data_IF_733348170472
#
_entry.id   IF_733348170472
#
_cell.length_a   1.000
_cell.length_b   1.000
_cell.length_c   1.000
_cell.angle_alpha   90.00
_cell.angle_beta   90.00
_cell.angle_gamma   90.00
#
_symmetry.space_group_name_H-M   'P 1'
#
loop_
_entity.id
_entity.type
_entity.pdbx_description
1 polymer ?
#
# COMPACT_ATOMS: atom_id res chain seq x y z
N UNK A 1 -17.55 -27.47 11.89
CA UNK A 1 -17.33 -26.22 11.55
C UNK A 1 -17.43 -25.25 10.33
N UNK A 2 -18.53 -24.08 10.05
CA UNK A 2 -18.39 -23.35 9.28
C UNK A 2 -17.23 -23.71 8.35
N UNK A 3 -17.26 -23.78 7.01
CA UNK A 3 -16.74 -23.07 5.93
C UNK A 3 -16.38 -21.61 5.80
N UNK A 4 -15.70 -21.16 6.71
CA UNK A 4 -15.71 -19.33 6.21
C UNK A 4 -15.53 -19.31 4.63
N UNK A 5 -16.52 -18.73 3.75
CA UNK A 5 -15.88 -18.48 2.61
C UNK A 5 -15.38 -17.12 2.40
N UNK A 6 -14.00 -17.41 2.22
CA UNK A 6 -12.89 -16.06 1.75
C UNK A 6 -13.34 -15.16 1.40
N UNK A 7 -13.17 -13.96 1.25
CA UNK A 7 -14.00 -12.91 0.60
C UNK A 7 -12.96 -12.93 -0.73
N UNK A 8 -12.87 -12.33 -1.60
CA UNK A 8 -12.31 -12.08 -2.84
C UNK A 8 -12.26 -10.66 -3.37
N UNK A 9 -11.33 -9.77 -3.23
CA UNK A 9 -10.92 -8.53 -3.45
C UNK A 9 -10.40 -8.75 -4.95
N UNK A 10 -10.69 -8.20 -5.87
CA UNK A 10 -10.28 -7.76 -7.47
C UNK A 10 -9.80 -6.35 -7.61
N UNK A 11 -8.61 -6.26 -8.16
CA UNK A 11 -8.38 -5.23 -8.68
C UNK A 11 -7.88 -5.38 -10.25
N UNK A 12 -8.93 -5.14 -11.34
CA UNK A 12 -8.34 -5.29 -12.48
C UNK A 12 -7.62 -4.74 -13.08
N UNK A 13 -7.42 -3.17 -12.41
CA UNK A 13 -6.41 -2.04 -13.29
C UNK A 13 -4.76 -2.36 -12.98
N UNK A 14 -4.80 -3.07 -11.81
CA UNK A 14 -3.28 -3.50 -11.46
C UNK A 14 -2.91 -5.01 -11.54
N UNK A 15 -4.14 -5.55 -12.29
CA UNK A 15 -4.26 -7.24 -12.23
C UNK A 15 -3.82 -8.20 -11.22
N UNK A 16 -4.27 -7.83 -9.90
CA UNK A 16 -3.96 -8.31 -8.76
C UNK A 16 -5.02 -9.00 -7.90
N UNK A 17 -5.24 -9.79 -7.33
CA UNK A 17 -6.28 -10.10 -6.49
C UNK A 17 -5.93 -10.59 -4.67
N UNK A 18 -6.76 -10.23 -3.50
CA UNK A 18 -6.56 -10.38 -2.61
C UNK A 18 -7.47 -11.55 -2.13
N UNK A 19 -7.03 -12.19 -1.00
CA UNK A 19 -8.66 -13.11 0.00
C UNK A 19 -8.25 -12.21 1.35
N UNK A 20 -9.71 -12.15 1.69
CA UNK A 20 -9.61 -11.43 3.06
C UNK A 20 -11.06 -12.58 3.67
N UNK A 21 -10.43 -12.77 5.19
CA UNK A 21 -11.44 -13.35 6.17
C UNK A 21 -13.28 -12.93 5.88
N UNK A 22 -14.17 -13.06 5.95
CA UNK A 22 -15.52 -13.12 5.52
C UNK A 22 -16.03 -12.07 6.33
N UNK A 23 -15.31 -12.18 7.84
CA UNK A 23 -15.60 -11.08 8.97
C UNK A 23 -15.69 -10.02 9.01
N UNK A 24 -14.35 -9.59 8.04
CA UNK A 24 -13.74 -8.49 7.34
C UNK A 24 -15.17 -7.19 6.60
N UNK A 25 -16.11 -8.30 6.08
CA UNK A 25 -17.37 -7.26 5.31
C UNK A 25 -17.83 -6.03 6.09
N UNK A 26 -17.81 -6.32 7.60
CA UNK A 26 -18.38 -5.49 8.42
C UNK A 26 -17.78 -4.62 9.39
N UNK A 27 -16.13 -4.42 8.58
CA UNK A 27 -15.46 -3.77 9.12
C UNK A 27 -14.38 -3.10 8.62
N UNK A 28 -14.52 -3.34 7.35
CA UNK A 28 -13.59 -2.68 6.75
C UNK A 28 -14.59 -2.02 5.12
N UNK A 29 -13.97 -0.81 4.84
CA UNK A 29 -14.35 -0.01 3.62
C UNK A 29 -13.03 0.14 2.65
N UNK A 30 -13.20 0.06 1.02
CA UNK A 30 -12.09 0.43 0.15
C UNK A 30 -12.29 2.15 0.09
N UNK A 31 -11.24 2.79 -0.03
CA UNK A 31 -11.05 3.64 -0.43
C UNK A 31 -9.51 3.98 -1.60
N UNK A 32 -9.42 4.40 -3.02
CA UNK A 32 -8.28 4.74 -4.00
C UNK A 32 -8.08 5.86 -3.80
N UNK A 33 -8.45 6.83 -2.80
CA UNK A 33 -7.80 8.03 -2.71
C UNK A 33 -6.45 8.73 -2.94
N UNK A 34 -5.44 8.80 -3.67
CA UNK A 34 -4.22 8.97 -3.87
C UNK A 34 -3.96 10.06 -2.86
N UNK A 35 -2.85 9.35 -1.83
CA UNK A 35 -2.10 10.68 -0.83
C UNK A 35 -1.00 10.95 -1.03
N UNK A 36 -0.04 9.51 -1.10
CA UNK A 36 1.34 9.92 -1.43
C UNK A 36 1.44 10.48 -3.20
N UNK A 37 2.57 11.40 -2.97
CA UNK A 37 2.92 12.28 -4.65
C UNK A 37 3.50 11.24 -5.43
N UNK A 38 4.24 10.12 -4.35
CA UNK A 38 5.44 9.27 -5.56
C UNK A 38 5.10 8.14 -6.03
N UNK A 39 3.65 7.44 -5.01
CA UNK A 39 3.09 6.63 -5.35
C UNK A 39 2.08 6.43 -7.05
N UNK A 40 2.22 5.58 -7.45
CA UNK A 40 1.38 5.57 -8.96
C UNK A 40 0.37 5.37 -8.71
N UNK A 41 -0.35 4.71 -7.46
CA UNK A 41 -1.77 4.35 -7.15
C UNK A 41 -1.46 3.24 -5.40
N UNK A 42 -2.61 3.94 -5.41
CA UNK A 42 -3.44 3.59 -3.74
C UNK A 42 -4.56 3.16 -3.12
N UNK A 43 -4.67 2.10 -2.62
CA UNK A 43 -5.52 1.14 -1.90
C UNK A 43 -6.04 1.34 -0.86
N UNK A 44 -6.62 1.90 0.09
CA UNK A 44 -6.81 1.88 1.64
C UNK A 44 -7.79 1.45 2.04
N UNK A 45 -7.60 0.02 3.05
CA UNK A 45 -8.51 -0.63 3.62
C UNK A 45 -9.05 -0.14 5.49
N UNK A 46 -9.48 0.89 4.94
CA UNK A 46 -9.83 1.39 6.07
C UNK A 46 -11.17 0.88 7.02
N UNK A 47 -10.77 1.11 8.22
CA UNK A 47 -11.38 0.77 9.44
C UNK A 47 -12.47 1.28 9.79
N UNK A 48 -13.91 0.58 10.00
CA UNK A 48 -15.43 1.07 9.77
C UNK A 48 -15.79 0.07 11.39
N UNK A 49 -16.41 1.20 12.40
CA UNK A 49 -16.93 0.31 13.28
C UNK A 49 -18.42 1.05 13.99
N UNK A 50 -19.20 0.72 14.00
CA UNK A 50 -20.84 1.48 14.14
C UNK A 50 -21.03 2.77 13.31
N UNK A 51 -20.80 2.68 12.12
CA UNK A 51 -21.21 3.63 11.43
C UNK A 51 -19.90 4.65 10.93
N UNK A 52 -19.09 4.54 12.07
CA UNK A 52 -17.73 5.79 12.06
C UNK A 52 -16.70 5.04 10.63
N UNK A 53 -16.01 5.22 10.02
CA UNK A 53 -15.24 5.32 9.27
C UNK A 53 -13.97 5.99 9.86
N UNK A 54 -12.35 5.25 10.69
CA UNK A 54 -11.73 5.38 11.37
C UNK A 54 -10.33 5.41 9.93
N UNK A 55 -8.93 5.42 10.33
CA UNK A 55 -7.86 5.55 9.97
C UNK A 55 -7.74 4.19 9.09
N UNK A 56 -6.39 3.69 8.66
CA UNK A 56 -6.28 2.75 7.71
C UNK A 56 -5.88 1.43 8.52
N UNK A 57 -6.58 0.61 8.16
CA UNK A 57 -6.39 -1.04 8.81
C UNK A 57 -5.04 -1.24 8.11
N UNK A 58 -4.81 -1.28 6.74
CA UNK A 58 -3.50 -1.12 6.13
C UNK A 58 -3.54 -0.70 4.28
N UNK A 59 -2.69 -0.17 4.23
CA UNK A 59 -3.22 0.22 2.92
C UNK A 59 -1.44 -0.37 1.31
N UNK A 60 -2.19 -0.59 0.60
CA UNK A 60 -1.72 -1.23 -0.86
C UNK A 60 -0.73 0.18 -1.39
N UNK A 61 0.20 0.13 -2.11
CA UNK A 61 0.77 1.32 -2.57
C UNK A 61 1.79 0.69 -3.60
N UNK A 62 1.47 1.06 -5.12
CA UNK A 62 2.36 0.69 -6.13
C UNK A 62 2.65 1.74 -6.71
N UNK A 63 4.49 1.26 -6.77
CA UNK A 63 5.01 2.38 -7.01
C UNK A 63 5.83 1.96 -8.39
N UNK A 64 6.24 2.91 -9.83
CA UNK A 64 6.48 2.99 -10.73
C UNK A 64 8.04 2.84 -10.95
N UNK A 65 8.52 1.93 -10.78
CA UNK A 65 10.07 0.87 -10.20
C UNK A 65 10.30 -0.33 -10.29
N UNK A 66 11.63 -0.46 -10.56
CA UNK A 66 11.91 -2.12 -10.25
C UNK A 66 12.40 -2.45 -8.84
N UNK A 67 12.29 -3.50 -8.22
CA UNK A 67 13.07 -3.82 -6.91
C UNK A 67 14.52 -3.20 -6.83
N UNK A 68 15.23 -3.32 -7.75
CA UNK A 68 16.77 -2.35 -7.70
C UNK A 68 16.50 -0.96 -7.44
N UNK A 69 15.83 -0.75 -7.94
CA UNK A 69 15.17 1.01 -7.45
C UNK A 69 15.25 1.07 -6.22
N UNK A 70 13.78 0.56 -5.62
CA UNK A 70 13.16 0.56 -4.91
C UNK A 70 14.28 -0.29 -3.65
N UNK A 71 15.27 -1.05 -3.61
CA UNK A 71 16.77 -1.14 -2.38
C UNK A 71 17.66 0.26 -2.70
N UNK A 72 17.79 0.58 -3.62
CA UNK A 72 18.91 1.92 -4.39
C UNK A 72 18.13 2.92 -3.39
N UNK A 73 17.13 3.40 -3.70
CA UNK A 73 16.34 4.54 -2.80
C UNK A 73 16.19 4.67 -1.34
N UNK A 74 16.48 3.37 -0.44
CA UNK A 74 16.32 3.20 0.41
C UNK A 74 15.39 2.96 1.31
N UNK A 75 13.91 2.66 0.23
CA UNK A 75 12.90 2.19 0.82
C UNK A 75 12.21 0.59 1.54
N UNK A 76 13.67 0.34 1.71
CA UNK A 76 14.08 -1.26 2.40
C UNK A 76 14.28 -0.66 3.95
N UNK A 77 14.62 0.52 4.55
CA UNK A 77 14.69 1.14 5.79
C UNK A 77 13.16 2.02 5.59
N UNK A 78 12.41 1.71 4.93
CA UNK A 78 10.98 2.49 5.18
C UNK A 78 10.42 1.78 5.84
N UNK A 79 8.75 2.45 6.44
CA UNK A 79 8.37 1.27 7.62
C UNK A 79 6.90 0.28 5.87
N UNK A 80 7.13 0.96 4.74
CA UNK A 80 7.10 0.16 3.75
C UNK A 80 7.32 -1.15 3.55
N UNK A 81 6.24 -2.50 3.93
CA UNK A 81 6.47 -3.86 3.24
C UNK A 81 6.49 -3.89 1.69
N UNK A 82 7.66 -4.22 1.04
CA UNK A 82 7.49 -4.91 0.21
C UNK A 82 7.03 -6.09 -0.45
N UNK A 83 5.72 -6.17 -1.16
CA UNK A 83 4.68 -7.32 -1.47
C UNK A 83 5.63 -7.97 -2.53
N UNK A 84 5.72 -7.58 -3.54
CA UNK A 84 6.31 -7.83 -4.96
C UNK A 84 6.63 -6.55 -5.87
N UNK A 85 7.39 -7.31 -6.93
CA UNK A 85 7.89 -6.66 -7.86
C UNK A 85 7.13 -7.51 -9.51
N UNK A 86 6.43 -6.77 -10.27
CA UNK A 86 5.85 -7.28 -11.47
C UNK A 86 5.25 -6.40 -12.51
N UNK A 87 6.19 -6.25 -14.01
CA UNK A 87 5.49 -5.27 -14.69
C UNK A 87 6.73 -3.75 -14.52
N UNK A 88 7.71 -3.53 -13.94
CA UNK A 88 8.15 -2.51 -13.95
C UNK A 88 7.35 -2.28 -12.49
N UNK A 89 6.53 -2.73 -11.81
CA UNK A 89 6.19 -1.98 -10.71
C UNK A 89 6.42 -2.56 -9.05
N UNK A 90 6.38 -2.10 -8.50
CA UNK A 90 6.71 -2.30 -6.78
C UNK A 90 5.43 -2.46 -6.10
N UNK A 91 4.84 -3.39 -5.45
CA UNK A 91 3.84 -3.53 -4.44
C UNK A 91 4.09 -3.74 -3.53
N UNK A 92 3.76 -2.38 -2.51
CA UNK A 92 4.41 -2.66 -1.13
C UNK A 92 2.90 -2.67 -0.42
N UNK A 93 2.89 -2.67 1.10
CA UNK A 93 2.11 -2.06 1.84
C UNK A 93 2.62 -1.85 3.43
N UNK A 94 1.79 -0.79 3.78
CA UNK A 94 2.18 0.17 5.39
C UNK A 94 0.70 -0.32 5.88
N UNK A 95 0.96 -0.95 7.50
CA UNK A 95 -0.24 -0.82 8.27
C UNK A 95 0.24 0.78 9.26
N UNK A 96 -1.02 1.29 10.11
CA UNK A 96 -0.84 2.19 11.62
C UNK A 96 0.31 1.31 12.55
N UNK A 97 0.85 2.67 12.57
CA UNK A 97 2.24 2.52 13.89
C UNK A 97 1.04 2.52 14.93
N UNK A 98 -0.23 3.90 15.06
CA UNK A 98 -0.99 4.02 15.98
C UNK A 98 -2.27 4.04 15.78
N UNK A 99 -2.82 3.89 17.19
CA UNK A 99 -4.13 4.05 16.94
C UNK A 99 -5.25 5.03 16.39
N UNK A 100 -6.47 4.76 15.90
CA UNK A 100 -6.86 5.62 15.39
C UNK A 100 -7.31 7.25 16.58
N UNK A 101 -6.70 8.50 16.19
CA UNK A 101 -6.58 9.83 16.82
C UNK A 101 -8.58 9.60 17.46
N UNK A 102 -9.20 9.37 17.02
CA UNK A 102 -10.26 9.70 17.61
C UNK A 102 -10.85 8.51 18.82
N UNK A 103 -9.62 7.98 18.98
CA UNK A 103 -9.58 6.91 20.67
C UNK A 103 -8.81 7.49 21.46
N UNK A 104 -8.56 8.62 21.72
CA UNK A 104 -7.79 9.23 22.69
C UNK A 104 -8.60 10.06 23.42
N UNK A 105 -8.65 9.94 24.46
CA UNK A 105 -9.09 10.89 25.63
C UNK A 105 -8.87 12.33 25.94
N UNK A 106 -9.46 13.12 25.48
CA UNK A 106 -8.78 14.49 25.30
C UNK A 106 -8.56 15.01 26.84
N UNK A 107 -8.87 14.00 27.95
CA UNK A 107 -8.61 15.04 29.08
C UNK A 107 -7.32 13.79 29.46
N UNK A 108 -6.98 12.64 28.93
CA UNK A 108 -5.17 12.19 29.83
C UNK A 108 -4.55 12.30 28.85
N UNK A 109 -5.07 12.37 27.31
CA UNK A 109 -4.37 12.34 26.25
C UNK A 109 -3.72 10.55 26.00
N UNK A 110 -4.47 9.86 26.94
CA UNK A 110 -4.23 7.94 26.90
C UNK A 110 -5.35 7.78 25.84
N UNK A 111 -5.42 6.52 25.04
CA UNK A 111 -6.03 5.60 24.04
C UNK A 111 -7.57 5.11 25.32
N UNK A 112 -8.64 5.62 24.84
CA UNK A 112 -9.98 5.13 25.80
C UNK A 112 -10.09 3.97 25.79
N UNK A 113 -9.57 3.18 26.09
CA UNK A 113 -9.84 2.17 26.41
C UNK A 113 -11.39 1.18 26.90
N UNK A 114 -12.01 2.50 27.52
CA UNK A 114 -12.80 2.24 28.26
C UNK A 114 -14.00 2.22 26.71
N UNK A 115 -14.23 3.29 26.30
CA UNK A 115 -15.04 3.37 25.13
C UNK A 115 -15.20 2.62 24.13
N UNK A 116 -13.17 2.47 23.64
CA UNK A 116 -13.00 1.92 22.22
C UNK A 116 -12.13 0.30 22.45
N UNK A 117 -12.57 -0.27 23.86
CA UNK A 117 -11.97 -1.39 23.95
C UNK A 117 -12.49 -2.95 23.14
N UNK A 118 -13.43 -2.76 22.73
CA UNK A 118 -14.08 -3.09 21.23
C UNK A 118 -13.26 -3.33 20.04
N UNK A 119 -13.48 -1.81 19.97
CA UNK A 119 -13.02 -1.87 17.98
C UNK A 119 -11.39 -1.86 18.30
N UNK A 120 -10.90 -1.48 19.07
CA UNK A 120 -9.54 -1.59 19.23
C UNK A 120 -9.03 -2.92 19.38
N UNK A 121 -9.73 -4.13 19.93
CA UNK A 121 -9.23 -4.97 19.72
C UNK A 121 -9.83 -6.07 18.39
N UNK A 122 -10.43 -5.32 17.75
CA UNK A 122 -10.86 -5.60 16.54
C UNK A 122 -9.83 -5.36 15.98
N UNK A 123 -9.38 -3.85 15.64
CA UNK A 123 -8.29 -3.23 14.85
C UNK A 123 -7.20 -4.43 14.90
N UNK A 124 -6.69 -4.38 16.27
CA UNK A 124 -5.59 -5.29 16.63
C UNK A 124 -5.34 -6.57 15.88
N UNK A 125 -6.62 -7.00 16.05
CA UNK A 125 -6.49 -8.44 15.46
C UNK A 125 -6.39 -8.18 13.95
N UNK A 126 -7.13 -7.02 13.27
CA UNK A 126 -7.13 -7.31 12.09
C UNK A 126 -5.32 -7.03 11.49
N UNK A 127 -4.98 -6.08 11.55
CA UNK A 127 -3.63 -5.32 11.62
C UNK A 127 -2.78 -6.57 12.01
N UNK A 128 -2.19 -7.26 13.20
CA UNK A 128 -1.64 -8.26 13.81
C UNK A 128 -1.82 -9.64 13.23
N UNK A 129 -2.50 -9.75 13.09
CA UNK A 129 -3.08 -11.18 12.62
C UNK A 129 -3.45 -11.54 11.12
N UNK A 130 -4.41 -10.62 11.03
CA UNK A 130 -4.87 -10.96 9.37
C UNK A 130 -4.06 -9.93 8.19
N UNK A 131 -3.65 -8.76 8.52
CA UNK A 131 -2.88 -8.24 7.29
C UNK A 131 -1.89 -8.95 6.64
N UNK A 132 -0.88 -9.88 7.61
CA UNK A 132 0.12 -10.77 7.36
C UNK A 132 -0.40 -12.02 6.37
N UNK A 133 -1.02 -12.29 6.72
CA UNK A 133 -2.07 -13.33 6.01
C UNK A 133 -2.75 -13.04 4.14
N UNK A 134 -3.33 -11.97 4.58
CA UNK A 134 -4.05 -11.32 3.43
C UNK A 134 -2.84 -10.77 2.20
N UNK A 135 -1.92 -10.43 2.73
CA UNK A 135 -0.90 -9.76 1.59
C UNK A 135 -0.34 -10.77 1.03
N UNK A 136 -0.05 -12.30 1.94
CA UNK A 136 0.49 -13.06 1.47
C UNK A 136 -0.60 -14.15 0.44
N UNK A 137 -1.45 -13.55 0.32
CA UNK A 137 -2.31 -14.28 -0.77
C UNK A 137 -2.32 -13.50 -1.79
N UNK A 138 -1.77 -12.42 -1.99
CA UNK A 138 -1.94 -11.64 -3.29
C UNK A 138 -1.24 -12.36 -4.50
N UNK A 139 -2.40 -12.36 -5.37
CA UNK A 139 -2.09 -13.29 -6.96
C UNK A 139 -2.12 -12.33 -8.03
N UNK A 140 -1.06 -12.38 -9.27
CA UNK A 140 -1.37 -11.70 -10.22
C UNK A 140 -1.92 -12.65 -11.05
N UNK A 141 -3.38 -11.61 -11.47
CA UNK A 141 -3.93 -12.34 -13.18
C UNK A 141 -3.16 -12.76 -14.14
N UNK A 142 -2.80 -13.81 -14.92
CA UNK A 142 -2.28 -14.31 -16.32
C UNK A 142 -2.31 -12.75 -17.08
N UNK A 143 -3.48 -12.13 -16.81
CA UNK A 143 -3.49 -11.28 -18.12
C UNK A 143 -2.76 -10.08 -17.79
N UNK A 144 -1.67 -9.28 -18.83
CA UNK A 144 -1.37 -8.37 -18.79
C UNK A 144 -1.36 -7.00 -17.76
N UNK A 145 -0.61 -6.63 -17.32
CA UNK A 145 -1.81 -5.37 -16.33
C UNK A 145 -1.96 -4.42 -17.90
N UNK A 146 -3.14 -4.40 -17.67
CA UNK A 146 -3.84 -3.51 -19.14
C UNK A 146 -3.74 -2.10 -18.94
N UNK A 147 -2.74 -1.41 -18.78
CA UNK A 147 -2.05 -0.23 -18.74
C UNK A 147 -0.33 -0.40 -19.57
N UNK A 148 -0.38 0.16 -21.05
CA UNK A 148 0.38 0.42 -21.50
C UNK A 148 1.83 1.00 -20.34
N UNK A 149 2.63 0.27 -20.18
CA UNK A 149 4.29 1.09 -19.38
C UNK A 149 4.85 2.24 -20.48
N UNK A 150 4.22 3.06 -19.80
CA UNK A 150 4.80 4.47 -19.66
C UNK A 150 6.05 4.24 -19.44
N UNK A 151 7.53 4.59 -20.16
CA UNK A 151 8.56 4.49 -19.95
C UNK A 151 8.84 5.43 -18.71
N UNK A 152 9.30 5.53 -17.10
CA UNK A 152 9.94 6.07 -15.93
C UNK A 152 10.54 6.97 -16.64
N UNK A 153 10.31 8.56 -16.75
CA UNK A 153 10.56 9.56 -17.87
C UNK A 153 11.58 9.50 -16.33
N UNK A 154 12.84 9.51 -16.06
CA UNK A 154 13.96 9.79 -14.54
C UNK A 154 14.24 11.34 -15.36
N UNK A 155 13.33 12.19 -15.38
CA UNK A 155 13.62 13.51 -15.10
C UNK A 155 15.03 14.22 -15.01
N UNK A 156 15.48 12.94 -13.57
CA UNK A 156 16.08 13.46 -12.78
C UNK A 156 17.65 12.29 -12.49
N UNK A 157 18.03 11.69 -13.81
CA UNK A 157 19.18 10.71 -13.70
C UNK A 157 19.56 11.29 -15.28
N UNK A 158 20.65 11.83 -15.64
CA UNK A 158 21.65 12.84 -16.40
C UNK A 158 20.98 14.25 -16.86
N UNK A 159 21.31 15.08 -15.91
CA UNK A 159 21.82 16.30 -16.41
C UNK A 159 23.71 16.19 -16.80
N UNK A 160 23.81 15.10 -17.05
CA UNK A 160 24.76 14.95 -17.64
C UNK A 160 25.28 15.59 -19.39
N UNK A 161 25.75 16.98 -18.61
CA UNK A 161 26.05 18.43 -19.74
C UNK A 161 27.15 17.46 -20.46
N UNK A 162 27.08 16.20 -21.91
CA UNK A 162 28.31 15.96 -23.11
C UNK A 162 28.61 17.54 -22.85
N UNK A 163 29.73 17.89 -22.85
CA UNK A 163 31.08 19.13 -23.33
C UNK A 163 30.68 18.24 -24.80
N UNK A 164 30.45 19.41 -25.64
CA UNK A 164 30.56 19.33 -26.83
C UNK A 164 32.28 19.17 -27.23
N UNK A 165 32.57 18.75 -27.64
CA UNK A 165 34.56 18.25 -28.19
C UNK A 165 33.92 19.46 -29.40
N UNK A 166 34.68 20.45 -28.94
CA UNK A 166 35.17 21.29 -30.33
C UNK A 166 35.84 20.73 -31.07
N UNK A 167 35.73 19.66 -31.98
CA UNK A 167 36.66 19.85 -32.97
C UNK A 167 37.65 21.03 -33.51
N UNK A 168 38.88 20.91 -33.40
CA UNK A 168 39.89 21.63 -33.93
C UNK A 168 39.82 21.86 -35.26
N UNK A 169 39.53 23.21 -35.94
CA UNK A 169 40.00 22.89 -37.42
C UNK A 169 41.28 22.57 -37.85
N UNK A 170 41.68 21.87 -38.85
CA UNK A 170 43.16 21.42 -39.19
C UNK A 170 43.00 22.44 -40.14
N UNK A 171 44.24 23.19 -40.05
CA UNK A 171 44.90 23.58 -41.54
C UNK A 171 45.93 24.54 -40.58
#
# INVERSE_FOLDING_TARGET
MAKSSDLLYRNDKYGFTLRFPSWWRNYCVVSKKKLDPDSEYELHFRFKYKGNVYDDIFTILVFRMTQEDWLRLGYGDSPLSLIAARDGRVFAYLTPEELPHEFINRKTGDYDYRKYGTPIGLLKRMVNRDVPRIVQTLRFSSRAITMKSTPYRSSKVCSCRIPRRRRKPRR
#
